data_IF_021009012878
#
_entry.id   IF_021009012878
#
_cell.length_a   1.000
_cell.length_b   1.000
_cell.length_c   1.000
_cell.angle_alpha   90.00
_cell.angle_beta   90.00
_cell.angle_gamma   90.00
#
_symmetry.space_group_name_H-M   'P 1'
#
loop_
_entity.id
_entity.type
_entity.pdbx_description
1 polymer ?
#
# COMPACT_ATOMS: atom_id res chain seq x y z
N UNK A 1 -17.32 -28.67 5.35
CA UNK A 1 -16.86 -28.36 4.23
C UNK A 1 -17.01 -26.87 3.54
N UNK A 2 -18.15 -26.99 2.96
CA UNK A 2 -18.88 -26.17 2.21
C UNK A 2 -19.22 -24.58 3.28
N UNK A 3 -19.20 -25.15 4.59
CA UNK A 3 -19.58 -23.60 5.23
C UNK A 3 -18.51 -23.01 5.71
N UNK A 4 -16.93 -23.65 6.09
CA UNK A 4 -16.02 -23.29 6.30
C UNK A 4 -15.19 -22.61 5.35
N UNK A 5 -15.34 -22.87 3.53
CA UNK A 5 -15.03 -21.95 2.79
C UNK A 5 -15.89 -20.52 2.57
N UNK A 6 -16.85 -20.75 2.84
CA UNK A 6 -18.09 -19.05 2.70
C UNK A 6 -17.08 -18.90 4.51
N UNK A 7 -17.14 -19.20 5.20
CA UNK A 7 -16.32 -18.09 6.30
C UNK A 7 -15.12 -17.23 6.28
N UNK A 8 -14.35 -18.61 5.58
CA UNK A 8 -13.11 -18.10 4.80
C UNK A 8 -12.93 -16.71 3.94
N UNK A 9 -13.77 -16.95 3.30
CA UNK A 9 -14.03 -16.01 1.83
C UNK A 9 -14.77 -14.78 2.76
N UNK A 10 -15.59 -14.95 3.27
CA UNK A 10 -16.44 -13.39 4.25
C UNK A 10 -15.40 -12.82 4.69
N UNK A 11 -14.33 -13.65 5.60
CA UNK A 11 -13.26 -12.78 6.43
C UNK A 11 -12.11 -12.26 5.40
N UNK A 12 -11.88 -12.63 4.60
CA UNK A 12 -10.70 -12.28 3.29
C UNK A 12 -11.00 -11.29 2.46
N UNK A 13 -12.30 -11.17 2.03
CA UNK A 13 -12.82 -9.94 1.04
C UNK A 13 -13.61 -9.09 1.67
N UNK A 14 -14.28 -8.86 3.00
CA UNK A 14 -15.03 -8.15 4.28
C UNK A 14 -14.23 -7.36 5.02
N UNK A 15 -13.72 -8.26 6.10
CA UNK A 15 -13.45 -7.95 7.20
C UNK A 15 -11.68 -7.93 7.11
N UNK A 16 -11.15 -7.31 5.97
CA UNK A 16 -9.87 -6.82 5.32
C UNK A 16 -9.89 -5.82 4.90
N UNK A 17 -11.03 -5.21 3.98
CA UNK A 17 -10.89 -3.80 4.17
C UNK A 17 -10.96 -2.58 4.85
N UNK A 18 -11.57 -3.48 6.31
CA UNK A 18 -12.11 -2.18 7.23
C UNK A 18 -11.07 -1.47 7.59
N UNK A 19 -9.41 -1.65 7.08
CA UNK A 19 -8.61 -0.93 7.46
C UNK A 19 -7.92 0.18 6.70
N UNK A 20 -8.36 0.15 5.15
CA UNK A 20 -8.59 1.85 4.89
C UNK A 20 -9.96 2.71 4.50
N UNK A 21 -11.14 2.36 5.43
CA UNK A 21 -12.08 3.13 5.48
C UNK A 21 -12.80 3.05 3.82
N UNK A 22 -12.45 2.29 3.49
CA UNK A 22 -12.99 2.32 1.78
C UNK A 22 -14.39 1.21 1.03
N UNK A 23 -15.31 1.54 0.46
CA UNK A 23 -15.79 0.05 -0.15
C UNK A 23 -15.11 -0.17 -1.37
N UNK A 24 -15.87 -1.37 -0.87
CA UNK A 24 -15.13 -2.58 -1.98
C UNK A 24 -15.33 -2.34 -3.55
N UNK A 25 -16.08 -1.75 -3.72
CA UNK A 25 -15.65 -0.68 -5.59
C UNK A 25 -14.37 0.23 -5.27
N UNK A 26 -14.29 0.97 -4.17
CA UNK A 26 -13.16 2.08 -4.07
C UNK A 26 -11.66 1.28 -3.93
N UNK A 27 -11.88 0.31 -3.08
CA UNK A 27 -10.79 -0.17 -3.14
C UNK A 27 -10.17 -1.27 -4.42
N UNK A 28 -11.32 -1.75 -4.87
CA UNK A 28 -10.92 -2.16 -6.45
C UNK A 28 -10.47 -1.78 -7.29
N UNK A 29 -10.87 0.05 -7.47
CA UNK A 29 -10.54 0.50 -8.30
C UNK A 29 -9.31 0.98 -7.97
N UNK A 30 -9.01 1.30 -6.60
CA UNK A 30 -7.33 1.77 -6.27
C UNK A 30 -6.83 0.82 -6.10
N UNK A 31 -7.18 -0.58 -6.14
CA UNK A 31 -5.56 -1.38 -6.60
C UNK A 31 -5.64 -1.84 -7.82
N UNK A 32 -6.73 -1.66 -8.82
CA UNK A 32 -6.57 -1.67 -10.28
C UNK A 32 -5.50 -1.02 -10.54
N UNK A 33 -5.73 0.94 -10.16
CA UNK A 33 -5.01 1.75 -10.59
C UNK A 33 -3.69 1.86 -10.00
N UNK A 34 -3.40 1.25 -8.80
CA UNK A 34 -2.11 0.61 -8.47
C UNK A 34 -1.21 0.17 -9.42
N UNK A 35 -1.76 -1.45 -9.98
CA UNK A 35 -1.82 -2.13 -10.79
C UNK A 35 -0.90 -1.70 -11.93
N UNK A 36 -1.87 -1.04 -12.37
CA UNK A 36 -1.45 -0.19 -13.79
C UNK A 36 -0.40 0.69 -13.29
N UNK A 37 0.45 1.09 -12.69
CA UNK A 37 1.24 2.11 -12.15
C UNK A 37 2.57 1.18 -12.03
N UNK A 38 2.26 -0.52 -11.17
CA UNK A 38 3.23 -1.32 -11.23
C UNK A 38 3.88 -1.73 -13.00
N UNK A 39 2.76 -1.73 -13.39
CA UNK A 39 3.14 -2.21 -14.93
C UNK A 39 3.74 -1.54 -15.43
N UNK A 40 4.00 -0.12 -15.16
CA UNK A 40 4.63 1.31 -16.33
C UNK A 40 5.97 0.73 -15.26
N UNK A 41 5.86 0.67 -14.51
CA UNK A 41 7.12 0.65 -13.36
C UNK A 41 7.85 -0.39 -13.76
N UNK A 42 7.36 -1.44 -13.90
CA UNK A 42 8.32 -2.56 -14.78
C UNK A 42 8.94 -2.63 -15.85
N UNK A 43 8.01 -1.95 -16.84
CA UNK A 43 8.49 -1.60 -18.33
C UNK A 43 9.43 -0.74 -18.34
N UNK A 44 9.61 0.34 -17.76
CA UNK A 44 10.35 1.28 -17.31
C UNK A 44 12.17 0.63 -16.45
N UNK A 45 11.89 -0.28 -15.66
CA UNK A 45 12.84 -1.10 -15.05
C UNK A 45 13.55 -2.21 -16.08
N UNK A 46 12.66 -2.58 -16.67
CA UNK A 46 13.07 -3.48 -17.69
C UNK A 46 14.01 -2.67 -19.27
N UNK A 47 13.39 -1.37 -19.67
CA UNK A 47 14.10 -0.59 -20.28
C UNK A 47 15.52 -0.19 -19.94
N UNK A 48 15.27 0.15 -18.49
CA UNK A 48 16.41 0.21 -17.91
C UNK A 48 17.89 -0.20 -17.51
N UNK A 49 16.89 -2.26 -17.68
CA UNK A 49 17.99 -3.13 -17.68
C UNK A 49 19.01 -3.37 -18.37
N UNK A 50 18.10 -3.03 -20.04
CA UNK A 50 18.55 -2.91 -21.39
C UNK A 50 19.25 -1.73 -21.39
N UNK A 51 18.99 -0.68 -21.14
CA UNK A 51 19.78 0.33 -21.83
C UNK A 51 19.73 1.26 -20.41
N UNK A 52 20.55 1.00 -19.30
CA UNK A 52 20.62 2.28 -18.22
C UNK A 52 20.80 3.67 -18.34
N UNK A 53 20.92 3.84 -19.72
CA UNK A 53 21.24 5.55 -19.25
C UNK A 53 19.14 6.39 -19.53
N UNK A 54 18.69 5.30 -19.64
CA UNK A 54 16.86 5.85 -19.63
C UNK A 54 16.45 5.16 -18.04
N UNK A 55 15.83 6.52 -17.82
CA UNK A 55 15.32 6.22 -16.82
C UNK A 55 15.80 5.72 -15.69
N UNK A 56 17.23 6.50 -15.43
CA UNK A 56 17.97 6.74 -14.14
C UNK A 56 16.86 7.33 -12.75
N UNK A 57 16.11 7.79 -12.72
CA UNK A 57 15.48 7.97 -11.44
C UNK A 57 13.94 7.65 -11.49
N UNK A 58 13.58 7.54 -12.53
CA UNK A 58 12.03 7.22 -12.78
C UNK A 58 11.83 5.73 -12.40
N UNK A 59 12.10 4.76 -11.95
CA UNK A 59 11.80 3.55 -11.16
C UNK A 59 12.00 4.09 -9.58
N UNK A 60 12.82 4.89 -8.94
CA UNK A 60 12.81 5.06 -7.93
C UNK A 60 11.58 6.49 -7.34
N UNK A 61 11.62 7.18 -8.50
CA UNK A 61 10.43 8.47 -8.29
C UNK A 61 8.93 8.11 -8.38
N UNK A 62 8.55 6.60 -9.50
CA UNK A 62 7.66 5.57 -9.41
C UNK A 62 7.28 5.12 -8.10
N UNK A 63 8.49 4.65 -7.76
CA UNK A 63 8.28 3.88 -6.12
C UNK A 63 7.64 4.96 -4.68
N UNK A 64 8.44 5.97 -5.00
CA UNK A 64 7.95 7.15 -4.00
C UNK A 64 6.56 7.52 -3.90
N UNK A 65 6.15 7.68 -5.49
CA UNK A 65 4.89 8.01 -5.68
C UNK A 65 3.91 7.28 -5.06
N UNK A 66 4.12 6.06 -5.62
CA UNK A 66 3.31 5.40 -5.21
C UNK A 66 3.27 4.63 -3.57
N UNK A 67 4.15 4.95 -3.00
CA UNK A 67 4.06 4.65 -1.53
C UNK A 67 3.24 6.14 -1.02
N UNK A 68 3.51 7.16 -1.52
CA UNK A 68 2.42 8.16 -0.72
C UNK A 68 1.31 8.24 -1.46
N UNK A 69 0.89 7.53 -2.34
CA UNK A 69 -0.51 6.96 -3.30
C UNK A 69 -1.02 6.29 -1.76
N UNK A 70 -0.54 5.05 -1.28
CA UNK A 70 -0.59 4.08 -0.46
C UNK A 70 -0.99 4.54 1.10
N UNK A 71 -0.29 5.81 1.22
CA UNK A 71 -0.14 6.28 2.69
C UNK A 71 -1.22 7.06 2.50
N UNK A 72 -1.63 7.78 1.40
CA UNK A 72 -2.73 8.53 1.28
C UNK A 72 -3.86 8.22 1.67
N UNK A 73 -3.91 6.95 0.98
CA UNK A 73 -5.15 6.06 1.01
C UNK A 73 -5.27 5.26 2.93
N UNK A 74 -4.75 5.74 3.74
CA UNK A 74 -5.11 4.80 4.67
C UNK A 74 -6.09 5.47 5.41
N UNK A 75 -6.61 4.86 6.24
CA UNK A 75 -7.76 5.07 7.24
C UNK A 75 -7.49 6.32 8.50
N UNK A 76 -7.68 7.88 7.95
CA UNK A 76 -7.14 8.34 9.07
C UNK A 76 -7.95 8.00 10.46
N UNK A 77 -7.27 7.51 11.13
CA UNK A 77 -7.98 7.06 12.44
C UNK A 77 -8.16 8.28 13.30
N UNK A 78 -9.23 8.39 14.35
CA UNK A 78 -9.10 9.88 15.01
C UNK A 78 -8.12 9.27 16.14
N UNK A 79 -6.86 9.56 16.07
CA UNK A 79 -5.95 9.03 17.06
C UNK A 79 -6.14 10.19 18.86
N UNK A 80 -6.24 9.46 19.27
CA UNK A 80 -6.56 10.29 20.65
C UNK A 80 -5.19 10.18 21.62
N UNK A 81 -4.66 10.95 22.74
CA UNK A 81 -3.35 11.67 22.49
C UNK A 81 -3.03 10.14 23.65
N UNK A 82 -3.88 9.32 24.29
CA UNK A 82 -3.42 8.38 24.82
C UNK A 82 -2.69 7.02 23.34
N UNK A 83 -3.34 6.98 22.06
CA UNK A 83 -2.88 6.25 21.12
C UNK A 83 -1.45 7.02 20.38
N UNK A 84 -1.16 8.12 20.71
CA UNK A 84 0.23 8.73 20.63
C UNK A 84 1.37 8.40 21.38
N UNK A 85 0.77 8.12 23.04
CA UNK A 85 1.96 7.86 23.73
C UNK A 85 1.79 6.86 23.56
N UNK A 86 1.07 5.33 23.08
CA UNK A 86 1.40 4.01 22.73
C UNK A 86 2.19 3.85 21.59
N UNK A 87 1.84 4.38 20.47
CA UNK A 87 2.71 4.72 19.08
C UNK A 87 4.49 5.25 19.54
N UNK A 88 4.61 6.27 20.18
CA UNK A 88 5.87 6.88 20.46
C UNK A 88 6.99 6.18 21.80
N UNK A 89 5.56 5.41 22.06
CA UNK A 89 6.86 4.06 23.05
C UNK A 89 6.82 2.59 22.36
N UNK A 90 6.43 2.22 21.37
CA UNK A 90 6.55 1.23 20.12
C UNK A 90 7.48 1.24 19.43
N UNK A 91 8.01 3.02 19.29
CA UNK A 91 8.94 3.21 18.51
C UNK A 91 10.65 2.38 18.94
N UNK A 92 10.76 2.01 19.09
CA UNK A 92 12.64 1.49 19.71
C UNK A 92 13.19 2.87 18.05
N UNK A 93 13.90 3.58 19.10
CA UNK A 93 14.73 4.47 18.47
C UNK A 93 15.84 4.05 17.22
N UNK A 94 15.19 3.86 16.08
CA UNK A 94 16.17 3.58 15.02
C UNK A 94 16.51 4.41 14.66
N UNK A 95 18.39 4.01 15.03
CA UNK A 95 19.53 5.09 14.11
C UNK A 95 19.08 6.23 13.54
N UNK A 96 19.83 7.30 14.03
CA UNK A 96 20.81 7.79 13.40
C UNK A 96 22.27 7.74 12.89
N UNK A 97 22.29 7.31 12.12
CA UNK A 97 23.67 7.81 11.22
C UNK A 97 23.57 7.89 10.10
#
# INVERSE_FOLDING_TARGET
MWSYIKNTLYNIFISHPQHVCMTYLEHFIFSLSLSGKFTVGAVQAFIHAVIPILFKTSSSDLVNSMQHTMHSSACKGNINYCDIINILHEYPESHYD
#
